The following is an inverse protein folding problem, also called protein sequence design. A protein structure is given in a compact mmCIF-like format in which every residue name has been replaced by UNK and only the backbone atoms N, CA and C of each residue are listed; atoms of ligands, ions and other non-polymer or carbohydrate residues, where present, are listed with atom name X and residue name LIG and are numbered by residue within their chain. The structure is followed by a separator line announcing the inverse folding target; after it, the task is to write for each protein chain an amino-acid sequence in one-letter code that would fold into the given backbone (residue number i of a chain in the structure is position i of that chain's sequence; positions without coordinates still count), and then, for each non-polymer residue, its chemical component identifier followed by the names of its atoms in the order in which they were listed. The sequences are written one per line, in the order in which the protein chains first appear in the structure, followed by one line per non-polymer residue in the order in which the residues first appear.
data_IF_326190667262
#
_entry.id   IF_326190667262
#
_cell.length_a   1.000
_cell.length_b   1.000
_cell.length_c   1.000
_cell.angle_alpha   90.00
_cell.angle_beta   90.00
_cell.angle_gamma   90.00
#
_symmetry.space_group_name_H-M   'P 1'
#
loop_
_entity.id
_entity.type
_entity.pdbx_description
1 polymer ?
#
# COMPACT_ATOMS: atom_id res chain seq x y z
N UNK A 1 9.15 35.58 -10.98
CA UNK A 1 10.88 36.76 -10.54
C UNK A 1 11.42 36.35 -9.13
N UNK A 2 12.47 34.87 -9.01
CA UNK A 2 13.60 34.66 -8.60
C UNK A 2 14.60 34.22 -9.47
N UNK A 3 15.53 34.66 -9.58
CA UNK A 3 16.67 34.15 -10.11
C UNK A 3 17.52 33.51 -9.32
N UNK A 4 18.14 32.32 -9.95
CA UNK A 4 19.26 31.75 -10.31
C UNK A 4 20.69 31.77 -9.15
N UNK A 5 21.49 30.65 -8.38
CA UNK A 5 22.52 30.52 -8.38
C UNK A 5 22.98 29.47 -8.05
N UNK A 6 23.83 28.58 -8.07
CA UNK A 6 25.15 28.34 -8.52
C UNK A 6 25.79 27.48 -8.78
N UNK A 7 27.03 27.23 -10.30
CA UNK A 7 27.43 25.84 -10.44
C UNK A 7 28.00 25.15 -10.06
N UNK A 8 28.31 24.08 -9.91
CA UNK A 8 29.62 23.10 -9.74
C UNK A 8 29.59 22.08 -11.17
N UNK A 9 30.78 22.23 -11.94
CA UNK A 9 30.50 21.38 -12.65
C UNK A 9 32.81 20.70 -12.40
N UNK A 10 32.53 19.54 -12.81
CA UNK A 10 33.34 18.60 -12.41
C UNK A 10 34.09 17.85 -14.15
N UNK A 11 34.25 18.13 -14.21
CA UNK A 11 34.92 17.15 -16.23
C UNK A 11 36.29 16.73 -15.27
N UNK A 12 36.31 15.31 -15.80
CA UNK A 12 37.10 14.24 -16.21
C UNK A 12 37.37 13.58 -17.73
N UNK A 13 38.52 13.88 -18.55
CA UNK A 13 38.47 13.58 -19.32
C UNK A 13 39.50 12.15 -19.47
N UNK A 14 38.79 11.81 -20.52
CA UNK A 14 39.75 10.20 -21.11
C UNK A 14 40.87 10.57 -21.87
N UNK A 15 42.06 10.37 -21.98
CA UNK A 15 42.67 10.16 -23.11
C UNK A 15 43.06 8.46 -23.60
N UNK A 16 42.73 7.92 -25.02
CA UNK A 16 42.63 7.11 -25.64
C UNK A 16 44.05 6.95 -25.98
N UNK A 17 44.85 6.10 -26.09
CA UNK A 17 45.63 5.74 -27.19
C UNK A 17 45.88 4.04 -27.50
N UNK A 18 46.20 3.85 -28.81
CA UNK A 18 45.70 2.95 -29.60
C UNK A 18 47.03 2.34 -29.83
N UNK A 19 47.29 0.57 -29.52
CA UNK A 19 47.84 0.02 -29.81
C UNK A 19 47.66 -1.48 -30.55
N UNK A 20 48.54 -1.70 -31.57
CA UNK A 20 48.33 -2.48 -32.45
C UNK A 20 48.65 -4.18 -32.14
N UNK A 21 48.05 -5.01 -32.49
CA UNK A 21 47.97 -6.81 -32.95
C UNK A 21 49.87 -7.40 -32.97
N UNK A 22 49.41 -8.27 -32.04
CA UNK A 22 49.62 -9.65 -32.55
C UNK A 22 49.53 -10.63 -31.70
N UNK A 23 48.98 -12.54 -32.01
CA UNK A 23 48.23 -13.50 -31.39
C UNK A 23 49.43 -14.26 -31.36
N UNK A 24 49.53 -15.45 -30.62
CA UNK A 24 48.78 -15.65 -29.70
C UNK A 24 49.14 -16.86 -28.39
N UNK A 25 48.53 -16.30 -27.16
CA UNK A 25 48.76 -17.39 -26.11
C UNK A 25 47.99 -16.86 -24.43
N UNK A 26 46.66 -17.38 -25.07
CA UNK A 26 45.68 -17.14 -24.61
C UNK A 26 44.66 -18.09 -23.52
N UNK A 27 45.54 -19.01 -23.27
CA UNK A 27 45.16 -20.31 -22.65
C UNK A 27 45.82 -20.45 -21.54
N UNK A 28 46.57 -20.02 -20.93
CA UNK A 28 47.74 -19.33 -19.44
C UNK A 28 47.05 -18.42 -18.93
N UNK A 29 46.91 -17.25 -19.17
CA UNK A 29 46.34 -16.11 -18.29
C UNK A 29 45.55 -15.55 -17.86
N UNK A 30 44.26 -17.22 -18.21
CA UNK A 30 42.99 -16.54 -17.78
C UNK A 30 42.98 -17.57 -15.91
N UNK A 31 44.28 -18.62 -15.63
CA UNK A 31 44.35 -19.08 -13.86
C UNK A 31 44.76 -18.33 -13.14
N UNK A 32 45.50 -17.21 -13.40
CA UNK A 32 46.40 -16.16 -12.60
C UNK A 32 45.52 -15.11 -12.04
N UNK A 33 44.77 -14.67 -13.11
CA UNK A 33 43.97 -13.35 -12.52
C UNK A 33 42.53 -14.02 -11.93
N UNK A 34 42.26 -15.04 -12.16
CA UNK A 34 41.17 -15.38 -11.95
C UNK A 34 41.05 -15.65 -10.02
N UNK A 35 42.46 -15.83 -9.26
CA UNK A 35 43.02 -16.24 -8.11
C UNK A 35 43.15 -14.99 -7.16
N UNK A 36 43.47 -13.71 -8.00
CA UNK A 36 43.96 -12.79 -7.70
C UNK A 36 43.02 -11.75 -7.38
N UNK A 37 41.87 -12.28 -7.76
CA UNK A 37 40.47 -11.09 -7.43
C UNK A 37 39.64 -11.70 -6.74
N UNK A 38 40.16 -12.37 -6.57
CA UNK A 38 38.86 -13.44 -5.35
C UNK A 38 39.40 -13.29 -4.01
N UNK A 39 40.49 -12.55 -3.95
CA UNK A 39 41.19 -11.68 -2.80
C UNK A 39 41.27 -10.61 -2.63
N UNK A 40 40.14 -9.99 -2.89
CA UNK A 40 40.22 -8.12 -2.84
C UNK A 40 38.67 -8.20 -2.43
N UNK A 41 37.36 -8.94 -2.71
CA UNK A 41 36.34 -8.59 -2.29
C UNK A 41 36.08 -9.55 -0.91
N UNK A 42 36.52 -9.20 0.02
CA UNK A 42 36.70 -9.58 1.31
C UNK A 42 36.76 -8.73 2.03
N UNK A 43 35.67 -7.67 2.55
CA UNK A 43 35.82 -6.55 3.18
C UNK A 43 34.55 -5.67 3.02
N UNK A 44 33.28 -6.15 4.25
CA UNK A 44 32.38 -4.87 4.44
C UNK A 44 31.26 -5.65 3.25
N UNK A 45 30.17 -6.47 3.73
CA UNK A 45 29.19 -7.12 3.49
C UNK A 45 28.90 -8.63 4.31
N UNK A 46 28.51 -8.52 5.53
CA UNK A 46 28.27 -9.68 6.56
C UNK A 46 26.80 -10.06 6.27
N UNK A 47 26.40 -10.66 5.39
CA UNK A 47 25.03 -11.65 5.44
C UNK A 47 25.33 -11.93 6.62
N UNK A 48 24.46 -11.54 7.57
CA UNK A 48 24.20 -12.30 9.23
C UNK A 48 22.68 -13.28 8.43
N UNK A 49 23.03 -14.68 8.00
CA UNK A 49 22.69 -15.85 8.41
C UNK A 49 22.97 -16.60 9.77
N UNK A 50 20.85 -16.29 10.56
CA UNK A 50 20.98 -17.29 11.61
C UNK A 50 21.02 -18.36 11.32
N UNK A 51 21.65 -19.49 11.53
CA UNK A 51 21.79 -20.83 11.33
C UNK A 51 21.43 -21.16 12.46
N UNK A 52 19.98 -21.72 13.27
CA UNK A 52 20.12 -21.96 14.65
C UNK A 52 20.90 -23.59 14.13
N UNK A 53 21.58 -24.22 14.66
CA UNK A 53 22.31 -25.83 15.19
C UNK A 53 21.08 -26.08 16.17
N UNK A 54 21.26 -27.62 15.92
CA UNK A 54 20.25 -28.51 16.57
C UNK A 54 20.93 -29.11 17.46
N UNK A 55 19.53 -28.63 18.39
CA UNK A 55 19.85 -29.11 19.93
C UNK A 55 18.45 -30.25 19.97
N UNK A 56 18.60 -31.44 20.48
CA UNK A 56 17.73 -32.35 20.64
C UNK A 56 15.99 -32.14 20.92
N UNK A 57 15.06 -32.33 20.38
CA UNK A 57 14.03 -32.93 20.56
C UNK A 57 13.03 -32.34 21.64
N UNK A 58 12.52 -31.46 22.15
CA UNK A 58 10.89 -31.24 22.56
C UNK A 58 10.09 -30.86 21.61
N UNK A 59 9.14 -31.40 20.94
CA UNK A 59 7.96 -31.07 19.89
C UNK A 59 7.02 -29.86 20.66
N UNK A 60 7.50 -28.84 20.04
CA UNK A 60 6.44 -27.53 20.17
C UNK A 60 6.57 -26.95 18.88
N UNK A 61 5.41 -27.81 17.85
CA UNK A 61 4.91 -26.99 17.26
C UNK A 61 3.74 -25.55 17.61
N UNK A 62 5.02 -24.36 16.64
CA UNK A 62 4.26 -23.18 16.49
C UNK A 62 3.44 -23.35 15.42
N UNK A 63 1.96 -23.82 15.20
CA UNK A 63 1.38 -23.36 14.43
C UNK A 63 1.00 -21.93 14.06
N UNK A 64 0.95 -21.60 13.01
CA UNK A 64 0.17 -20.33 12.52
C UNK A 64 -0.70 -20.86 11.99
N UNK A 65 -2.18 -20.72 12.91
CA UNK A 65 -3.39 -21.13 12.99
C UNK A 65 -4.05 -20.63 11.45
N UNK A 66 -3.86 -21.76 10.71
CA UNK A 66 -4.91 -21.22 9.32
C UNK A 66 -6.64 -20.95 9.82
N UNK A 67 -6.69 -20.40 10.63
CA UNK A 67 -7.81 -19.71 11.02
C UNK A 67 -8.26 -17.99 11.91
N UNK A 68 -8.05 -17.10 11.36
CA UNK A 68 -8.67 -16.12 11.95
C UNK A 68 -10.20 -15.82 10.90
N UNK A 69 -10.36 -16.89 11.45
CA UNK A 69 -11.93 -17.14 11.46
C UNK A 69 -12.34 -16.20 12.49
N UNK A 70 -12.82 -14.78 12.08
CA UNK A 70 -13.76 -13.93 13.02
C UNK A 70 -14.88 -14.54 12.96
N UNK A 71 -14.99 -15.49 14.03
CA UNK A 71 -16.53 -15.76 14.37
C UNK A 71 -17.16 -14.24 15.33
N UNK A 72 -18.31 -14.28 15.00
CA UNK A 72 -19.16 -12.70 15.27
C UNK A 72 -19.30 -13.20 16.83
N UNK A 73 -18.82 -12.87 17.90
CA UNK A 73 -19.53 -13.08 18.95
C UNK A 73 -20.41 -11.80 19.04
N UNK A 74 -21.71 -11.79 18.63
CA UNK A 74 -22.21 -9.95 19.22
C UNK A 74 -22.56 -9.82 20.50
N UNK A 75 -21.15 -9.16 20.80
CA UNK A 75 -21.56 -7.95 22.04
C UNK A 75 -22.16 -6.93 21.71
N UNK A 76 -23.46 -6.43 22.28
CA UNK A 76 -24.44 -5.55 21.73
C UNK A 76 -23.95 -4.11 21.87
N UNK A 77 -23.71 -3.66 20.58
CA UNK A 77 -23.21 -2.43 20.18
C UNK A 77 -23.71 -0.87 21.31
N UNK A 78 -23.24 -1.15 22.42
CA UNK A 78 -23.94 0.26 23.34
C UNK A 78 -23.45 1.37 22.13
N UNK A 79 -24.71 2.04 21.94
CA UNK A 79 -25.11 3.02 20.85
C UNK A 79 -23.76 4.18 21.52
N UNK A 80 -22.79 4.44 20.88
CA UNK A 80 -22.05 5.45 20.90
C UNK A 80 -22.88 6.30 20.25
N UNK A 81 -23.34 7.56 21.61
CA UNK A 81 -24.16 8.57 20.89
C UNK A 81 -23.20 9.74 19.37
N UNK A 82 -23.63 9.07 18.49
CA UNK A 82 -23.09 9.99 17.41
C UNK A 82 -23.90 11.50 17.32
N UNK A 83 -22.07 12.28 17.62
CA UNK A 83 -23.07 13.81 17.39
C UNK A 83 -22.57 13.93 16.02
N UNK A 84 -23.68 14.92 15.23
CA UNK A 84 -23.60 15.25 13.82
C UNK A 84 -22.48 16.18 14.14
N UNK A 85 -21.46 16.45 13.08
CA UNK A 85 -20.48 17.10 13.11
C UNK A 85 -21.02 18.10 12.40
N UNK A 86 -21.52 19.74 13.10
CA UNK A 86 -22.23 20.41 12.19
C UNK A 86 -21.66 20.94 11.26
N UNK A 87 -21.33 20.73 10.27
CA UNK A 87 -21.01 21.21 8.91
C UNK A 87 -21.89 22.12 8.32
N UNK A 88 -21.91 23.60 8.18
CA UNK A 88 -22.59 24.57 8.07
C UNK A 88 -23.54 24.42 7.04
N UNK A 89 -24.68 24.05 6.72
CA UNK A 89 -25.85 24.53 5.27
C UNK A 89 -25.58 23.28 4.45
N UNK A 90 -26.33 22.40 4.31
CA UNK A 90 -27.30 21.88 3.15
C UNK A 90 -25.88 21.06 2.27
N UNK A 91 -25.10 20.18 2.99
CA UNK A 91 -24.43 18.95 1.91
C UNK A 91 -24.82 17.86 2.31
N UNK A 92 -26.14 17.39 1.79
CA UNK A 92 -26.50 15.99 2.04
C UNK A 92 -25.54 15.09 1.62
N UNK A 93 -25.10 14.34 2.10
CA UNK A 93 -24.42 13.02 1.64
C UNK A 93 -24.88 12.40 0.89
N UNK A 94 -24.84 12.06 -0.27
CA UNK A 94 -25.56 10.95 -1.08
C UNK A 94 -24.54 9.76 -2.14
N UNK A 95 -24.12 8.81 -1.27
CA UNK A 95 -23.07 7.74 -1.26
C UNK A 95 -23.57 7.34 -2.47
N UNK A 96 -24.85 6.96 -2.64
CA UNK A 96 -25.93 5.95 -4.08
C UNK A 96 -25.60 7.05 -5.22
N UNK A 97 -26.10 8.41 -5.25
CA UNK A 97 -26.33 9.43 -6.15
C UNK A 97 -25.04 9.67 -6.62
N UNK A 98 -23.40 9.77 -5.74
CA UNK A 98 -22.30 10.05 -5.94
C UNK A 98 -21.61 8.86 -6.83
N UNK A 99 -22.25 7.52 -6.08
CA UNK A 99 -21.79 5.78 -7.13
C UNK A 99 -22.24 6.17 -8.50
N UNK A 100 -23.86 6.36 -8.86
CA UNK A 100 -24.01 6.61 -10.08
C UNK A 100 -23.53 7.22 -11.24
N UNK A 101 -23.09 8.48 -11.08
CA UNK A 101 -22.56 9.82 -11.33
C UNK A 101 -20.84 9.22 -12.28
N UNK A 102 -19.92 8.71 -10.84
CA UNK A 102 -19.08 8.01 -10.88
C UNK A 102 -18.94 6.91 -12.03
N UNK A 103 -19.70 5.87 -12.30
CA UNK A 103 -20.16 5.02 -12.88
C UNK A 103 -20.33 5.49 -14.65
N UNK A 104 -20.89 6.51 -14.41
CA UNK A 104 -21.18 7.07 -15.76
C UNK A 104 -20.53 8.37 -16.57
N UNK A 105 -19.03 8.65 -15.21
CA UNK A 105 -17.83 9.18 -15.89
C UNK A 105 -17.10 8.37 -16.29
N UNK A 106 -17.09 7.37 -15.45
CA UNK A 106 -15.79 5.70 -15.90
C UNK A 106 -16.25 5.46 -16.97
N UNK A 107 -17.56 5.10 -17.52
CA UNK A 107 -17.91 4.59 -18.97
C UNK A 107 -17.38 5.40 -20.15
N UNK A 108 -17.31 6.69 -19.46
CA UNK A 108 -17.19 8.08 -20.85
C UNK A 108 -15.29 7.16 -20.76
N UNK A 109 -14.44 7.77 -20.18
CA UNK A 109 -13.59 7.05 -19.80
C UNK A 109 -12.88 5.44 -20.53
N UNK A 110 -13.59 4.64 -20.62
CA UNK A 110 -12.97 3.31 -20.44
C UNK A 110 -13.25 3.92 -22.46
N UNK A 111 -14.46 4.55 -22.84
CA UNK A 111 -14.66 4.23 -24.45
C UNK A 111 -13.44 5.30 -24.97
N UNK A 112 -12.90 6.59 -24.22
CA UNK A 112 -11.28 6.52 -24.70
C UNK A 112 -10.51 6.04 -24.53
N UNK A 113 -9.69 4.99 -23.03
CA UNK A 113 -9.09 3.96 -22.99
C UNK A 113 -9.08 2.74 -24.58
N UNK A 114 -10.19 2.35 -24.83
CA UNK A 114 -10.65 0.94 -25.44
C UNK A 114 -9.58 1.01 -26.77
N UNK A 115 -9.77 2.83 -27.03
CA UNK A 115 -8.95 2.77 -28.42
C UNK A 115 -7.34 2.91 -28.64
N UNK A 116 -6.79 2.67 -27.30
CA UNK A 116 -5.44 3.41 -27.44
C UNK A 116 -4.60 2.08 -26.36
N UNK A 117 -5.22 1.55 -25.74
CA UNK A 117 -4.78 0.77 -24.46
C UNK A 117 -5.32 -0.67 -24.49
N UNK A 118 -4.25 -1.51 -24.54
CA UNK A 118 -4.76 -2.95 -24.03
C UNK A 118 -5.18 -3.19 -22.97
N UNK A 119 -6.57 -3.78 -22.85
CA UNK A 119 -7.82 -3.95 -21.90
C UNK A 119 -7.66 -5.29 -21.84
N UNK A 120 -7.54 -5.68 -19.94
CA UNK A 120 -8.50 -6.63 -19.68
C UNK A 120 -9.26 -6.37 -18.45
N UNK A 121 -10.16 -7.11 -18.19
CA UNK A 121 -11.05 -7.26 -17.25
C UNK A 121 -10.99 -8.76 -16.18
N UNK A 122 -10.93 -8.15 -14.76
CA UNK A 122 -10.75 -9.03 -14.02
C UNK A 122 -11.91 -9.17 -12.72
N UNK A 123 -12.70 -10.20 -12.25
CA UNK A 123 -13.49 -10.37 -11.52
C UNK A 123 -13.61 -11.17 -9.91
N UNK A 124 -13.19 -10.25 -8.97
CA UNK A 124 -13.01 -11.20 -7.41
C UNK A 124 -14.31 -11.07 -7.27
N UNK A 125 -14.62 -12.25 -6.16
CA UNK A 125 -15.90 -12.61 -5.44
C UNK A 125 -16.03 -14.10 -4.56
N UNK A 126 -16.71 -13.49 -3.51
CA UNK A 126 -16.73 -14.54 -2.84
C UNK A 126 -18.20 -15.09 -2.28
N UNK A 127 -18.32 -15.26 -1.53
CA UNK A 127 -19.60 -15.86 -1.39
C UNK A 127 -20.40 -15.17 -0.37
N UNK A 128 -19.91 -14.14 0.39
CA UNK A 128 -20.46 -13.54 1.64
C UNK A 128 -20.05 -12.24 1.27
N UNK A 129 -19.01 -12.01 0.07
CA UNK A 129 -17.66 -10.86 0.11
C UNK A 129 -18.60 -9.84 -0.76
N UNK A 130 -17.85 -8.78 -1.05
CA UNK A 130 -18.43 -8.03 -2.33
C UNK A 130 -17.73 -8.40 -3.36
N UNK A 131 -18.07 -7.68 -4.55
CA UNK A 131 -17.99 -7.76 -6.45
C UNK A 131 -16.75 -7.03 -6.39
N UNK A 132 -15.30 -7.60 -6.90
CA UNK A 132 -14.56 -6.66 -7.26
C UNK A 132 -14.06 -6.18 -8.64
N UNK A 133 -14.81 -5.53 -9.72
CA UNK A 133 -14.40 -5.28 -11.12
C UNK A 133 -13.11 -4.33 -11.55
N UNK A 134 -12.25 -5.16 -11.54
CA UNK A 134 -10.45 -4.40 -12.19
C UNK A 134 -10.94 -4.67 -13.59
N UNK A 135 -10.68 -3.33 -14.21
CA UNK A 135 -10.16 -3.17 -15.35
C UNK A 135 -9.25 -2.26 -15.85
N UNK A 136 -7.97 -3.29 -16.24
CA UNK A 136 -6.75 -2.58 -16.55
C UNK A 136 -6.38 -2.52 -17.85
N UNK A 137 -5.94 -0.84 -18.03
CA UNK A 137 -6.05 -0.14 -19.37
C UNK A 137 -3.93 -0.08 -19.35
N UNK A 138 -3.47 -0.71 -20.39
CA UNK A 138 -1.75 -0.60 -20.27
C UNK A 138 -1.68 -0.84 -22.02
N UNK A 139 -0.05 0.07 -22.21
CA UNK A 139 0.67 -0.15 -22.82
C UNK A 139 2.05 -0.70 -22.38
N UNK A 140 2.20 -0.51 -21.46
CA UNK A 140 3.26 -1.15 -20.91
C UNK A 140 3.34 -1.84 -19.90
N UNK A 141 3.33 -3.17 -19.63
CA UNK A 141 3.06 -3.92 -18.47
C UNK A 141 3.94 -5.34 -18.95
N UNK A 142 4.90 -5.56 -18.06
CA UNK A 142 4.69 -7.31 -18.12
C UNK A 142 4.03 -8.47 -17.91
N UNK A 143 3.64 -9.03 -18.18
CA UNK A 143 3.10 -10.74 -17.50
C UNK A 143 2.69 -10.85 -16.56
N UNK A 144 4.08 -10.87 -15.79
CA UNK A 144 4.27 -11.41 -14.83
C UNK A 144 3.90 -10.24 -13.71
N UNK A 145 3.98 -8.63 -13.98
CA UNK A 145 3.55 -7.90 -13.52
C UNK A 145 1.77 -7.47 -13.04
N UNK A 146 1.43 -7.81 -14.10
CA UNK A 146 0.05 -8.03 -14.64
C UNK A 146 -0.39 -8.76 -13.49
N UNK A 147 -0.01 -10.16 -13.49
CA UNK A 147 -0.57 -11.63 -12.92
C UNK A 147 -0.13 -11.00 -11.13
N UNK A 148 1.05 -10.41 -10.65
CA UNK A 148 1.53 -10.16 -9.18
C UNK A 148 -0.19 -8.73 -9.19
N UNK A 149 0.10 -8.07 -9.73
CA UNK A 149 -1.33 -7.08 -9.55
C UNK A 149 -2.52 -7.84 -9.07
N UNK A 150 -2.73 -8.85 -10.32
CA UNK A 150 -4.63 -10.01 -9.83
C UNK A 150 -3.87 -10.19 -8.37
N UNK A 151 -3.17 -11.24 -8.29
CA UNK A 151 -2.97 -11.79 -7.40
C UNK A 151 -3.02 -11.55 -5.76
N UNK A 152 -2.38 -10.16 -5.90
CA UNK A 152 -1.91 -9.83 -4.93
C UNK A 152 -3.77 -8.81 -4.78
N UNK A 153 -4.37 -8.52 -5.40
CA UNK A 153 -5.69 -7.63 -5.33
C UNK A 153 -6.50 -8.93 -4.60
N UNK A 154 -6.23 -10.17 -5.41
CA UNK A 154 -7.19 -11.02 -4.49
C UNK A 154 -7.44 -11.32 -3.38
N UNK A 155 -5.76 -11.27 -2.75
CA UNK A 155 -5.73 -11.20 -1.31
C UNK A 155 -5.97 -10.17 -0.59
N UNK A 156 -6.00 -9.07 -1.07
CA UNK A 156 -6.83 -8.03 -1.02
C UNK A 156 -8.39 -8.24 -0.69
N UNK A 157 -8.84 -8.12 -1.80
CA UNK A 157 -10.25 -8.81 -1.68
C UNK A 157 -10.73 -9.75 -0.48
N UNK A 158 -9.89 -10.89 -0.20
CA UNK A 158 -10.44 -11.84 0.29
C UNK A 158 -10.39 -11.14 2.37
N UNK A 159 -9.26 -10.58 2.33
CA UNK A 159 -9.03 -9.60 3.81
C UNK A 159 -10.36 -8.82 3.91
N UNK A 160 -10.43 -7.81 2.28
CA UNK A 160 -11.80 -6.88 2.76
C UNK A 160 -13.42 -8.07 3.13
N UNK A 161 -13.03 -8.94 2.34
CA UNK A 161 -14.38 -10.08 2.88
C UNK A 161 -14.40 -10.69 4.60
N UNK A 162 -13.22 -10.75 4.99
CA UNK A 162 -13.58 -11.07 6.35
C UNK A 162 -13.47 -9.71 7.48
N UNK A 163 -12.76 -8.94 6.76
CA UNK A 163 -13.06 -7.25 7.71
C UNK A 163 -14.29 -7.40 7.60
N UNK A 164 -15.15 -6.86 6.27
CA UNK A 164 -16.32 -6.78 6.44
C UNK A 164 -17.41 -7.75 5.83
N UNK A 165 -17.84 -8.54 6.64
CA UNK A 165 -18.63 -9.20 6.09
C UNK A 165 -19.64 -9.33 5.92
N UNK A 166 -20.46 -8.18 6.09
CA UNK A 166 -21.86 -7.65 5.64
C UNK A 166 -21.92 -6.63 4.39
N UNK A 167 -20.55 -6.73 3.55
CA UNK A 167 -20.42 -6.40 2.24
C UNK A 167 -20.89 -7.26 0.85
N UNK A 168 -21.87 -8.00 1.70
CA UNK A 168 -22.53 -8.47 -0.05
C UNK A 168 -23.09 -7.89 -0.67
N UNK A 169 -23.44 -7.61 -1.77
CA UNK A 169 -24.37 -7.47 -2.61
C UNK A 169 -23.27 -5.70 -2.94
N UNK A 170 -22.26 -5.30 -2.13
CA UNK A 170 -21.35 -4.26 -2.96
C UNK A 170 -20.50 -4.82 -4.47
N UNK A 171 -20.60 -3.76 -5.58
CA UNK A 171 -19.81 -3.95 -6.46
C UNK A 171 -18.88 -2.55 -5.88
N UNK A 172 -17.20 -3.11 -6.13
CA UNK A 172 -16.47 -1.85 -6.51
C UNK A 172 -15.92 -2.27 -8.06
N UNK A 173 -15.71 -1.43 -8.66
CA UNK A 173 -15.29 -1.32 -10.08
C UNK A 173 -14.35 -0.13 -10.10
N UNK A 174 -13.05 -0.47 -10.61
CA UNK A 174 -11.81 -0.14 -10.39
C UNK A 174 -11.21 0.13 -12.20
N UNK A 175 -11.14 1.13 -12.71
CA UNK A 175 -10.18 1.45 -13.51
C UNK A 175 -9.16 1.61 -13.33
N UNK A 176 -7.96 0.69 -13.78
CA UNK A 176 -6.46 0.78 -13.46
C UNK A 176 -6.02 1.36 -14.86
N UNK A 177 -5.08 2.53 -14.62
CA UNK A 177 -4.74 2.61 -16.00
C UNK A 177 -3.02 2.96 -15.55
N UNK A 178 -2.02 1.98 -16.61
CA UNK A 178 -1.02 2.17 -16.44
C UNK A 178 -0.55 2.90 -17.63
N UNK A 179 0.70 3.64 -17.22
CA UNK A 179 0.57 4.95 -18.22
C UNK A 179 2.34 4.77 -18.16
N UNK A 180 3.14 4.41 -19.63
CA UNK A 180 3.84 4.17 -20.31
C UNK A 180 5.01 4.90 -19.16
N UNK A 181 5.49 5.95 -19.15
CA UNK A 181 6.09 6.84 -18.13
C UNK A 181 5.51 7.73 -18.22
N UNK A 182 6.56 9.18 -17.03
CA UNK A 182 6.52 10.15 -16.61
C UNK A 182 5.58 11.26 -17.81
N UNK A 183 5.68 11.10 -18.86
CA UNK A 183 5.44 12.41 -19.64
C UNK A 183 3.57 11.86 -19.96
N UNK A 184 3.59 10.65 -20.21
CA UNK A 184 2.23 10.25 -20.77
C UNK A 184 1.37 10.43 -18.87
N UNK A 185 1.97 9.90 -17.72
CA UNK A 185 1.16 10.29 -16.92
C UNK A 185 1.09 11.73 -16.39
N UNK A 186 2.02 12.55 -16.39
CA UNK A 186 1.21 13.69 -16.30
C UNK A 186 0.56 14.46 -17.41
N UNK A 187 0.46 14.03 -18.81
CA UNK A 187 -0.63 14.99 -19.65
C UNK A 187 -1.93 14.24 -19.25
N UNK A 188 -1.68 12.73 -18.83
CA UNK A 188 -3.17 12.34 -18.48
C UNK A 188 -4.01 13.38 -17.59
N UNK A 189 -2.83 12.97 -16.54
CA UNK A 189 -3.95 13.24 -15.32
C UNK A 189 -4.03 14.87 -14.67
N UNK A 190 -2.64 15.46 -15.30
CA UNK A 190 -2.93 17.03 -15.27
C UNK A 190 -4.38 17.67 -15.85
N UNK A 191 -5.17 16.90 -16.74
CA UNK A 191 -6.74 17.14 -17.47
C UNK A 191 -7.06 17.31 -16.67
N UNK A 192 -7.25 16.18 -15.48
CA UNK A 192 -8.41 16.46 -14.10
C UNK A 192 -7.67 17.77 -13.17
N UNK A 193 -6.78 18.43 -13.28
CA UNK A 193 -6.75 19.30 -12.65
C UNK A 193 -5.33 18.89 -11.41
N UNK A 194 -5.17 17.75 -11.52
CA UNK A 194 -3.95 17.30 -10.17
C UNK A 194 -3.02 17.85 -10.75
N UNK A 195 -1.77 17.64 -9.72
CA UNK A 195 -0.46 18.22 -10.05
C UNK A 195 0.50 17.00 -9.95
N UNK A 196 0.79 16.52 -10.94
CA UNK A 196 1.24 14.91 -11.31
C UNK A 196 2.75 14.89 -10.35
N UNK A 197 3.22 16.41 -10.47
CA UNK A 197 4.86 15.95 -10.59
C UNK A 197 5.27 15.63 -8.77
N UNK A 198 4.40 15.52 -7.83
CA UNK A 198 5.14 14.91 -6.34
C UNK A 198 4.26 13.29 -6.48
N UNK A 199 3.37 12.54 -6.84
CA UNK A 199 3.49 11.21 -6.85
C UNK A 199 3.63 10.24 -8.19
N UNK A 200 3.45 9.05 -7.60
CA UNK A 200 3.83 8.22 -8.98
C UNK A 200 2.47 7.42 -9.61
N UNK A 201 1.33 7.73 -8.37
CA UNK A 201 -0.12 7.14 -9.07
C UNK A 201 -1.07 8.36 -8.18
N UNK A 202 -2.26 7.98 -8.71
CA UNK A 202 -3.43 9.30 -7.78
C UNK A 202 -4.88 7.97 -8.63
N UNK A 203 -5.74 8.20 -7.62
CA UNK A 203 -6.98 7.78 -7.33
C UNK A 203 -8.06 8.66 -7.70
N UNK A 204 -8.53 8.65 -8.46
CA UNK A 204 -10.06 9.52 -8.96
C UNK A 204 -11.14 9.16 -8.60
N UNK A 205 -11.46 9.43 -7.28
CA UNK A 205 -12.42 9.01 -6.75
C UNK A 205 -13.78 9.46 -7.49
N UNK A 206 -13.87 10.65 -8.77
CA UNK A 206 -14.85 10.82 -9.87
C UNK A 206 -15.00 9.86 -10.48
N UNK A 207 -13.90 9.40 -11.02
CA UNK A 207 -14.34 8.07 -12.45
C UNK A 207 -14.35 7.09 -11.79
N UNK A 208 -13.64 6.64 -10.74
CA UNK A 208 -13.07 5.03 -9.93
C UNK A 208 -12.25 4.84 -11.25
N UNK A 209 -11.00 5.92 -11.34
CA UNK A 209 -9.87 5.81 -11.72
C UNK A 209 -9.12 5.45 -11.54
N UNK A 210 -7.60 4.84 -11.64
CA UNK A 210 -6.65 5.03 -10.32
C UNK A 210 -5.41 5.01 -12.09
N UNK A 211 -4.42 6.45 -12.15
CA UNK A 211 -3.28 6.18 -12.98
C UNK A 211 -2.27 6.15 -12.29
N UNK A 212 -1.69 5.27 -12.67
CA UNK A 212 0.04 5.00 -12.50
C UNK A 212 0.78 4.64 -13.32
N UNK A 213 2.19 5.62 -12.61
CA UNK A 213 3.56 6.00 -13.78
C UNK A 213 4.16 4.27 -13.48
N UNK A 214 4.51 4.08 -15.00
CA UNK A 214 5.07 3.01 -14.85
C UNK A 214 6.70 3.33 -15.01
N UNK A 215 7.41 2.90 -13.93
CA UNK A 215 8.66 2.80 -13.98
C UNK A 215 9.90 1.92 -14.03
N UNK A 216 9.03 0.64 -13.70
CA UNK A 216 9.40 -0.74 -13.43
C UNK A 216 8.22 -1.66 -12.70
N UNK A 217 8.56 -3.07 -12.81
CA UNK A 217 7.67 -3.91 -12.52
C UNK A 217 6.88 -3.69 -10.76
N UNK A 218 8.54 -3.55 -10.21
CA UNK A 218 7.99 -3.58 -8.79
C UNK A 218 7.51 -2.09 -8.03
N UNK A 219 7.78 -1.27 -9.12
CA UNK A 219 6.65 0.11 -8.60
C UNK A 219 5.88 -0.18 -8.52
N UNK A 220 5.05 -0.33 -9.97
CA UNK A 220 4.16 -0.13 -10.69
C UNK A 220 3.28 -1.17 -9.79
N UNK A 221 3.10 -2.47 -9.74
CA UNK A 221 2.84 -2.95 -8.46
C UNK A 221 2.50 -2.77 -8.02
N UNK A 222 3.38 -2.35 -6.55
CA UNK A 222 2.88 -1.56 -5.28
C UNK A 222 2.17 -0.42 -5.41
N UNK A 223 2.67 0.49 -6.42
CA UNK A 223 1.53 1.92 -6.60
C UNK A 223 -0.13 1.39 -7.30
N UNK A 224 -0.07 0.26 -8.11
CA UNK A 224 -1.47 -0.15 -8.65
C UNK A 224 -2.27 -0.29 -7.26
N UNK A 225 -1.86 -1.21 -6.49
CA UNK A 225 -2.17 -2.22 -5.33
C UNK A 225 -2.44 -0.82 -4.42
N UNK A 226 -1.41 0.12 -4.27
CA UNK A 226 -2.01 1.03 -3.43
C UNK A 226 -3.51 2.01 -3.76
N UNK A 227 -3.20 2.29 -5.07
CA UNK A 227 -4.21 2.98 -5.59
C UNK A 227 -5.86 2.42 -5.79
N UNK A 228 -5.48 0.93 -5.98
CA UNK A 228 -6.95 0.49 -5.89
C UNK A 228 -7.51 -0.12 -4.75
N UNK A 229 -6.97 0.23 -3.63
CA UNK A 229 -7.28 0.36 -2.01
C UNK A 229 -8.32 1.80 -2.16
N UNK A 230 -8.02 2.37 -2.15
CA UNK A 230 -8.48 3.78 -2.31
C UNK A 230 -10.30 3.52 -3.10
N UNK A 231 -9.99 3.07 -3.73
CA UNK A 231 -11.17 2.69 -4.98
C UNK A 231 -12.21 1.30 -3.98
N UNK A 232 -11.42 0.99 -3.18
CA UNK A 232 -11.85 -0.53 -2.09
C UNK A 232 -12.62 -0.05 -1.28
N UNK A 233 -12.07 1.31 -0.82
CA UNK A 233 -12.10 2.01 1.05
C UNK A 233 -13.40 2.88 0.80
N UNK A 234 -13.61 3.73 -0.91
CA UNK A 234 -14.43 4.34 -1.16
C UNK A 234 -15.55 3.99 -1.67
N UNK A 235 -15.54 2.61 -2.05
CA UNK A 235 -17.18 1.54 -2.05
C UNK A 235 -17.70 0.78 -0.68
N UNK A 236 -16.76 0.61 0.10
CA UNK A 236 -16.85 -0.61 0.63
C UNK A 236 -17.46 -0.01 2.52
N UNK A 237 -16.57 0.54 2.64
CA UNK A 237 -16.03 1.63 3.87
C UNK A 237 -17.40 2.72 3.62
N UNK A 238 -17.02 3.88 2.90
CA UNK A 238 -17.35 5.62 2.45
C UNK A 238 -16.23 6.75 2.86
N UNK A 239 -17.55 7.64 3.38
CA UNK A 239 -15.51 8.37 4.00
C UNK A 239 -15.25 8.27 4.73
N UNK A 240 -13.68 8.09 4.72
CA UNK A 240 -12.83 7.92 5.42
C UNK A 240 -11.89 8.89 6.01
N UNK A 241 -11.37 8.46 7.44
CA UNK A 241 -10.62 9.68 7.46
C UNK A 241 -8.93 9.06 7.04
N UNK A 242 -8.09 10.43 6.58
CA UNK A 242 -6.95 10.07 5.63
C UNK A 242 -5.97 9.04 6.17
N UNK A 243 -5.37 9.02 7.69
CA UNK A 243 -4.72 8.32 8.41
C UNK A 243 -5.24 6.87 7.73
N UNK A 244 -6.36 6.22 8.05
CA UNK A 244 -6.84 5.15 7.91
C UNK A 244 -6.73 4.52 6.61
N UNK A 245 -7.31 5.55 5.41
CA UNK A 245 -7.62 5.64 4.05
C UNK A 245 -5.92 5.62 3.25
N UNK A 246 -4.84 6.16 3.37
CA UNK A 246 -3.59 6.20 3.26
C UNK A 246 -3.11 4.87 4.01
N UNK A 247 -3.29 5.09 5.23
CA UNK A 247 -2.54 3.84 6.02
C UNK A 247 -2.83 2.51 5.37
N UNK A 248 -4.33 1.69 4.87
CA UNK A 248 -5.06 1.23 4.49
C UNK A 248 -3.89 1.35 3.13
N UNK A 249 -3.48 1.68 2.29
CA UNK A 249 -3.13 1.41 1.47
C UNK A 249 -1.67 1.01 1.00
N UNK A 250 -1.14 2.25 1.93
CA UNK A 250 0.52 1.73 2.36
C UNK A 250 0.12 0.21 2.74
N UNK A 251 -0.63 -0.17 4.03
CA UNK A 251 -0.60 -1.41 4.10
C UNK A 251 -0.99 -2.45 3.27
N UNK A 252 -1.92 -2.57 2.29
CA UNK A 252 -2.17 -3.32 1.89
C UNK A 252 -1.32 -3.67 0.28
N UNK A 253 -0.64 -2.47 -0.12
CA UNK A 253 0.18 -2.38 -1.16
C UNK A 253 1.42 -3.30 -1.28
N UNK A 254 1.96 -3.70 0.60
CA UNK A 254 2.79 -4.45 0.99
C UNK A 254 2.57 -6.13 0.97
N UNK A 255 1.47 -6.34 0.36
CA UNK A 255 0.86 -8.15 0.56
C UNK A 255 1.78 -8.56 -0.24
N UNK A 256 1.70 -9.71 0.34
CA UNK A 256 2.53 -10.66 -1.09
C UNK A 256 2.04 -12.05 -0.05
N UNK A 257 2.45 -13.40 -1.08
CA UNK A 257 2.74 -14.91 -0.18
C UNK A 257 4.43 -14.79 0.08
N UNK A 258 5.14 -15.46 0.81
CA UNK A 258 5.85 -15.81 1.68
C UNK A 258 6.51 -17.10 2.34
N UNK A 259 6.63 -18.01 1.24
CA UNK A 259 7.10 -19.26 1.94
C UNK A 259 5.86 -20.00 2.10
N UNK A 260 4.55 -20.00 1.39
CA UNK A 260 3.09 -19.99 1.65
C UNK A 260 2.65 -19.45 2.58
N UNK A 261 2.96 -18.27 3.15
CA UNK A 261 2.55 -17.79 3.96
C UNK A 261 1.94 -16.18 3.59
N UNK A 262 0.70 -15.84 3.90
CA UNK A 262 0.51 -14.25 3.37
C UNK A 262 1.04 -13.32 4.84
N UNK A 263 1.81 -12.28 4.15
CA UNK A 263 2.95 -11.26 4.97
C UNK A 263 2.86 -10.17 4.24
N UNK A 264 2.64 -9.24 5.00
CA UNK A 264 3.40 -7.61 4.66
C UNK A 264 4.74 -7.33 4.95
N UNK A 265 5.06 -7.19 3.80
CA UNK A 265 6.33 -6.78 3.43
C UNK A 265 6.87 -5.59 3.85
N UNK A 266 8.16 -5.56 4.54
CA UNK A 266 8.32 -4.36 4.99
C UNK A 266 9.86 -4.01 4.52
N UNK A 267 9.91 -2.86 4.37
CA UNK A 267 11.20 -1.83 3.61
C UNK A 267 11.81 -1.68 4.59
N UNK A 268 13.82 -2.37 4.37
CA UNK A 268 14.26 -2.23 6.03
C UNK A 268 14.40 -0.55 6.62
N UNK A 269 14.32 0.25 5.33
CA UNK A 269 14.71 1.94 5.79
C UNK A 269 12.95 2.08 6.50
N UNK A 270 11.94 1.55 6.01
CA UNK A 270 11.08 1.94 6.88
C UNK A 270 11.26 1.94 8.80
N UNK A 271 12.03 0.34 8.48
CA UNK A 271 11.70 0.34 10.17
C UNK A 271 12.62 1.77 11.01
N UNK A 272 13.47 2.00 10.22
CA UNK A 272 13.91 3.18 11.22
C UNK A 272 13.43 4.48 11.65
N UNK A 273 12.36 3.82 11.24
CA UNK A 273 11.21 5.71 11.07
C UNK A 273 10.33 5.84 12.33
N UNK A 274 10.30 6.74 13.21
CA UNK A 274 9.06 6.97 14.01
C UNK A 274 8.13 7.16 13.88
N UNK A 275 7.09 6.62 14.27
CA UNK A 275 5.70 6.99 14.36
C UNK A 275 4.85 8.43 14.76
N UNK A 276 3.94 9.09 14.25
CA UNK A 276 3.62 9.82 15.76
C UNK A 276 2.71 8.63 16.49
N UNK A 277 2.46 9.40 17.61
CA UNK A 277 1.56 9.10 18.65
C UNK A 277 0.02 8.43 17.76
N UNK A 278 -0.94 8.01 18.43
CA UNK A 278 -2.02 7.63 18.05
C UNK A 278 -2.62 8.59 17.98
N UNK A 279 -2.70 9.54 19.24
CA UNK A 279 -3.99 10.56 18.81
C UNK A 279 -3.56 11.23 18.11
N UNK A 280 -2.48 12.49 17.79
CA UNK A 280 -1.61 12.83 17.07
C UNK A 280 -2.13 12.20 15.58
N UNK A 281 -1.39 11.20 15.37
CA UNK A 281 -2.13 10.58 13.83
C UNK A 281 -3.54 10.98 13.60
N UNK A 282 -4.54 10.72 14.59
CA UNK A 282 -5.95 10.54 14.47
C UNK A 282 -6.48 12.04 14.12
N UNK A 283 -5.93 12.86 15.05
CA UNK A 283 -6.30 14.07 14.90
C UNK A 283 -5.17 14.85 14.06
N UNK A 284 -4.74 14.58 13.33
CA UNK A 284 -4.10 14.86 11.75
C UNK A 284 -4.70 15.37 10.54
N UNK A 285 -5.86 15.18 10.67
CA UNK A 285 -6.95 15.33 9.15
C UNK A 285 -6.38 16.47 8.43
N UNK A 286 -6.28 18.05 9.26
CA UNK A 286 -5.97 19.28 8.77
C UNK A 286 -4.37 19.34 8.33
N UNK A 287 -4.08 18.45 8.76
CA UNK A 287 -2.24 18.54 9.08
C UNK A 287 -1.63 18.17 7.51
N UNK A 288 -2.34 17.07 6.99
CA UNK A 288 -1.62 16.25 5.54
C UNK A 288 -1.32 17.57 4.53
N UNK A 289 -1.59 18.56 4.40
CA UNK A 289 -0.95 19.57 3.08
C UNK A 289 0.35 20.28 4.68
N UNK A 290 0.36 19.97 5.43
CA UNK A 290 1.32 21.09 6.45
C UNK A 290 2.47 20.59 6.98
N UNK A 291 2.04 19.34 6.83
CA UNK A 291 3.51 18.55 8.07
C UNK A 291 4.15 17.25 6.81
N UNK A 292 5.19 16.65 7.43
CA UNK A 292 5.83 16.04 7.03
C UNK A 292 4.77 14.87 6.69
N UNK A 293 4.60 14.58 5.51
CA UNK A 293 3.46 14.15 4.76
C UNK A 293 3.86 12.44 5.15
N UNK A 294 5.02 12.37 4.70
CA UNK A 294 6.16 10.75 4.43
C UNK A 294 5.82 10.31 6.14
N UNK A 295 6.33 10.69 7.57
CA UNK A 295 5.69 10.49 8.54
C UNK A 295 4.52 10.41 8.70
N UNK A 296 3.00 11.00 8.12
CA UNK A 296 1.68 10.52 8.50
C UNK A 296 1.69 9.61 7.78
N UNK A 297 1.92 8.87 6.71
CA UNK A 297 1.90 7.57 5.40
C UNK A 297 2.59 6.76 6.84
N UNK A 298 3.89 6.65 7.07
CA UNK A 298 4.23 5.69 7.63
C UNK A 298 3.81 5.73 8.84
N UNK A 299 3.33 6.71 9.57
CA UNK A 299 2.50 5.93 10.72
C UNK A 299 1.22 5.57 10.81
N UNK A 300 0.55 5.78 9.78
CA UNK A 300 -0.61 5.31 9.58
C UNK A 300 -0.45 4.04 9.16
N UNK A 301 0.48 3.65 7.90
CA UNK A 301 1.01 2.02 7.51
C UNK A 301 1.04 0.83 9.30
N UNK A 302 2.15 2.00 10.75
CA UNK A 302 2.76 0.99 11.16
C UNK A 302 1.91 0.75 12.20
N UNK A 303 1.02 1.75 12.74
CA UNK A 303 -0.43 1.26 13.60
C UNK A 303 -1.10 -0.17 12.81
N UNK A 304 -1.76 0.26 11.76
CA UNK A 304 -2.09 -0.84 10.93
C UNK A 304 -1.77 -1.73 11.11
N UNK A 305 -0.39 -1.96 10.87
CA UNK A 305 0.76 -3.05 10.35
C UNK A 305 0.48 -3.93 12.02
N UNK A 306 0.75 -3.06 13.06
CA UNK A 306 0.78 -3.60 14.53
C UNK A 306 -0.22 -4.36 14.70
N UNK A 307 -1.94 -3.40 14.69
CA UNK A 307 -2.88 -4.16 14.52
C UNK A 307 -3.18 -5.14 13.81
N UNK A 308 -2.88 -5.35 13.11
CA UNK A 308 -3.08 -6.62 12.09
C UNK A 308 -2.22 -7.76 12.61
N UNK A 309 -1.28 -7.36 12.69
CA UNK A 309 -0.07 -8.34 13.61
C UNK A 309 -0.43 -9.03 14.75
N UNK A 310 -1.38 -8.48 15.44
CA UNK A 310 -2.22 -8.84 16.71
C UNK A 310 -3.49 -9.40 16.87
N UNK A 311 -4.18 -10.39 17.51
CA UNK A 311 -5.60 -11.21 17.10
C UNK A 311 -6.49 -9.99 18.17
N UNK A 312 -6.10 -9.29 19.15
CA UNK A 312 -6.94 -8.34 19.44
C UNK A 312 -6.82 -7.21 19.06
N UNK A 313 -5.83 -6.73 18.54
CA UNK A 313 -5.43 -5.38 17.26
C UNK A 313 -6.50 -5.73 15.96
N UNK A 314 -6.74 -7.20 15.10
CA UNK A 314 -6.93 -7.66 14.22
C UNK A 314 -8.52 -7.05 14.53
N UNK A 315 -8.92 -7.80 15.42
CA UNK A 315 -10.19 -7.69 16.22
C UNK A 315 -11.65 -6.15 15.89
N UNK A 316 -10.07 -5.73 16.84
CA UNK A 316 -10.27 -4.28 17.13
C UNK A 316 -10.28 -3.45 15.54
N UNK A 317 -9.38 -3.67 14.80
CA UNK A 317 -9.45 -3.44 13.13
C UNK A 317 -10.75 -3.44 12.31
N UNK A 318 -11.32 -4.90 12.89
CA UNK A 318 -12.45 -5.05 11.82
C UNK A 318 -13.58 -4.70 12.86
N UNK A 319 -13.62 -4.47 14.17
CA UNK A 319 -14.85 -3.34 14.55
C UNK A 319 -14.70 -1.89 14.28
N UNK A 320 -13.57 -1.37 14.08
CA UNK A 320 -13.17 -0.23 13.44
C UNK A 320 -14.01 -0.05 12.37
N UNK A 321 -13.74 -0.54 10.85
CA UNK A 321 -14.18 -0.97 9.98
C UNK A 321 -15.41 -1.23 9.29
N UNK A 322 -15.93 -1.85 10.84
CA UNK A 322 -17.44 -1.49 10.52
C UNK A 322 -18.34 -0.82 10.75
N UNK A 323 -17.67 0.28 11.83
CA UNK A 323 -18.50 1.35 12.68
C UNK A 323 -18.64 2.43 11.65
N UNK A 324 -17.20 2.44 10.75
CA UNK A 324 -17.04 3.71 9.64
C UNK A 324 -17.66 2.97 8.22
N UNK A 325 -17.93 1.56 7.99
CA UNK A 325 -18.94 1.29 6.82
C UNK A 325 -20.48 1.18 7.35
N UNK A 326 -20.51 1.61 8.65
CA UNK A 326 -21.84 1.90 8.84
C UNK A 326 -22.54 2.63 8.10
N UNK A 327 -22.51 4.22 8.27
CA UNK A 327 -22.39 5.28 7.82
C UNK A 327 -21.69 5.69 6.54
N UNK A 328 -21.78 5.68 5.43
CA UNK A 328 -20.45 6.06 4.52
C UNK A 328 -20.46 7.44 4.64
N UNK A 329 -21.63 8.38 4.81
CA UNK A 329 -21.46 9.83 5.30
C UNK A 329 -21.05 10.18 6.20
N UNK A 330 -20.46 9.39 7.45
CA UNK A 330 -19.67 9.74 8.60
C UNK A 330 -18.35 8.85 8.57
N UNK A 331 -17.93 10.24 9.10
CA UNK A 331 -16.28 9.61 9.88
C UNK A 331 -15.68 9.50 11.01
N UNK A 332 -15.79 8.50 11.51
CA UNK A 332 -15.27 8.35 13.22
C UNK A 332 -14.57 10.11 13.48
N UNK A 333 -14.84 10.26 14.81
CA UNK A 333 -14.01 11.28 15.19
C UNK A 333 -12.17 10.74 15.54
N UNK A 334 -11.49 11.75 16.02
CA UNK A 334 -10.03 11.30 16.92
C UNK A 334 -10.40 10.67 18.21
N UNK A 335 -11.28 11.29 18.99
CA UNK A 335 -11.39 10.98 20.33
C UNK A 335 -12.55 9.82 20.29
N UNK A 336 -13.45 9.57 19.30
CA UNK A 336 -14.62 8.22 19.27
C UNK A 336 -13.39 7.00 18.72
N UNK A 337 -12.60 7.24 17.95
CA UNK A 337 -11.53 6.11 17.24
C UNK A 337 -10.87 5.97 18.47
N UNK A 338 -10.44 6.84 19.26
CA UNK A 338 -8.97 6.49 20.35
C UNK A 338 -9.77 5.39 21.58
N UNK A 339 -11.18 6.29 22.23
CA UNK A 339 -11.86 5.87 22.91
C UNK A 339 -12.12 3.98 22.49
N UNK A 340 -12.82 3.68 21.22
CA UNK A 340 -12.81 2.58 20.91
C UNK A 340 -11.36 1.72 20.65
N UNK A 341 -10.68 2.06 20.19
CA UNK A 341 -9.13 1.60 20.31
C UNK A 341 -8.88 0.95 21.79
N UNK A 342 -8.94 2.26 22.98
CA UNK A 342 -8.79 1.92 24.15
C UNK A 342 -9.88 0.50 25.02
N UNK A 343 -11.06 0.82 24.70
CA UNK A 343 -11.80 0.13 25.22
C UNK A 343 -11.93 -1.19 24.55
N UNK A 344 -11.41 -1.44 23.34
CA UNK A 344 -10.80 -2.73 23.01
C UNK A 344 -9.72 -3.42 23.24
N UNK A 345 -8.79 -2.81 23.02
CA UNK A 345 -7.30 -2.92 23.38
C UNK A 345 -6.79 -1.98 24.31
N UNK A 346 -6.81 -2.05 25.91
CA UNK A 346 -6.60 -1.16 26.61
C UNK A 346 -4.93 -0.75 26.61
N UNK A 347 -4.25 -1.24 26.34
CA UNK A 347 -2.87 -1.48 26.45
C UNK A 347 -2.00 -1.40 24.99
N UNK A 348 -2.89 -1.08 24.06
CA UNK A 348 -2.46 -1.16 22.35
C UNK A 348 -1.33 0.03 22.26
N UNK A 349 -0.96 1.07 23.08
CA UNK A 349 -0.06 1.87 22.68
C UNK A 349 1.32 1.39 23.45
N UNK A 350 1.29 1.25 24.42
CA UNK A 350 2.32 0.41 25.05
C UNK A 350 2.96 -1.20 23.92
N UNK A 351 1.94 -1.56 23.76
CA UNK A 351 2.23 -2.71 23.18
C UNK A 351 2.89 -2.57 21.80
N UNK A 352 2.43 -1.65 21.36
CA UNK A 352 2.66 -0.70 19.87
C UNK A 352 4.13 -0.16 19.86
N UNK A 353 4.52 0.68 21.41
CA UNK A 353 5.78 0.71 21.58
C UNK A 353 6.79 -0.29 21.57
N UNK A 354 6.56 -1.79 22.28
CA UNK A 354 7.10 -2.77 22.32
C UNK A 354 7.38 -3.70 20.93
N UNK A 355 6.47 -3.93 20.41
CA UNK A 355 6.20 -4.04 18.56
C UNK A 355 7.28 -3.41 17.99
N UNK A 356 7.30 -1.95 17.98
CA UNK A 356 8.14 -0.75 16.93
C UNK A 356 9.77 -1.19 17.34
N UNK A 357 10.35 -1.25 18.82
CA UNK A 357 11.55 -1.49 19.45
C UNK A 357 11.83 -2.67 18.97
N UNK A 358 11.05 -4.07 19.09
CA UNK A 358 11.54 -5.06 18.17
C UNK A 358 11.95 -5.11 16.90
N UNK A 359 11.29 -4.30 15.84
CA UNK A 359 11.12 -4.07 14.97
C UNK A 359 12.88 -3.86 14.52
N UNK A 360 13.20 -2.57 15.29
CA UNK A 360 14.21 -1.43 15.13
C UNK A 360 15.40 -2.82 15.51
N UNK A 361 15.23 -3.65 16.40
CA UNK A 361 16.37 -4.68 16.72
C UNK A 361 16.64 -5.56 15.98
N UNK A 362 15.60 -6.06 14.92
CA UNK A 362 15.34 -6.85 13.57
C UNK A 362 16.36 -6.43 12.51
N UNK A 363 16.59 -4.98 12.13
CA UNK A 363 16.74 -3.97 11.40
C UNK A 363 18.21 -3.88 11.67
N UNK A 364 18.84 -3.91 12.29
CA UNK A 364 20.85 -4.21 13.35
C UNK A 364 20.82 -5.46 13.01
#
# INVERSE_FOLDING_TARGET
MCRFGDKFVVSLSFRFVPLAKKRPHWLVYCAVVSIALLSIFISNGEFVSVYLTPAESSKQTIELHRNVVVKPELTQATALNKHPVSHGADHYCNMDGFIKKQQQRAKHLQSMLSAEFKQTQHVFSVNSGPTVILSVYYTQLSELALDMIIERLSMVHDMYSQLLPNSQGKTVTLNLIVLSDRTQYEDYTSRYGFDPRTSQGVFFHGSNSAFVEFKNDKQVIKTAIHEAIHAMNLRLIGLTPRWLNEGMAQLFSSIEMQNGELVFAVEKKALSLESHDIYSLLASESQWESIDTNKLYYSGWSWLRFMMGDEQGAKTMAHLLRLESSNPCNVLSADETYQLLQGAFPTFEQAFYDWQQRLDRSAQ
#
